data_IF_236783011871
#
_entry.id   IF_236783011871
#
_cell.length_a   1.000
_cell.length_b   1.000
_cell.length_c   1.000
_cell.angle_alpha   90.00
_cell.angle_beta   90.00
_cell.angle_gamma   90.00
#
_symmetry.space_group_name_H-M   'P 1'
#
loop_
_entity.id
_entity.type
_entity.pdbx_description
1 polymer ?
#
# COMPACT_ATOMS: atom_id res chain seq x y z
N UNK A 1 31.85 -28.58 -4.93
CA UNK A 1 30.78 -27.45 -4.00
C UNK A 1 31.13 -26.29 -3.89
N UNK A 2 30.41 -25.07 -3.88
CA UNK A 2 30.99 -23.98 -3.33
C UNK A 2 29.52 -24.11 -1.63
N UNK A 3 30.00 -24.37 -0.83
CA UNK A 3 29.41 -23.94 0.29
C UNK A 3 28.58 -22.52 0.06
N UNK A 4 27.82 -22.86 0.15
CA UNK A 4 26.55 -21.70 0.10
C UNK A 4 26.53 -21.34 1.82
N UNK A 5 27.34 -20.18 1.89
CA UNK A 5 26.78 -19.30 3.23
C UNK A 5 25.77 -19.34 3.73
N UNK A 6 25.56 -20.01 4.73
CA UNK A 6 23.97 -19.66 5.27
C UNK A 6 23.68 -18.44 5.76
N UNK A 7 22.67 -17.77 5.32
CA UNK A 7 22.75 -16.59 5.11
C UNK A 7 20.97 -16.30 5.66
N UNK A 8 21.22 -15.70 6.89
CA UNK A 8 20.29 -15.29 7.89
C UNK A 8 20.32 -13.86 8.46
N UNK A 9 18.89 -13.52 8.06
CA UNK A 9 19.05 -11.95 8.31
C UNK A 9 17.69 -11.04 7.92
N UNK A 10 17.72 -10.22 7.59
CA UNK A 10 16.84 -8.82 7.37
C UNK A 10 17.49 -8.39 6.52
N UNK A 11 16.71 -7.84 5.66
CA UNK A 11 17.06 -6.54 4.37
C UNK A 11 15.69 -5.64 4.76
N UNK A 12 15.93 -4.20 4.79
CA UNK A 12 15.07 -3.33 4.55
C UNK A 12 15.35 -2.30 3.09
N UNK A 13 14.98 -3.33 2.45
CA UNK A 13 14.68 -2.43 1.03
C UNK A 13 13.91 -1.99 0.40
N UNK A 14 14.66 -0.72 -0.10
CA UNK A 14 13.76 0.71 -0.60
C UNK A 14 13.24 0.10 -1.87
N UNK A 15 12.14 -0.17 -1.90
CA UNK A 15 11.65 -0.76 -3.26
C UNK A 15 11.14 0.25 -4.35
N UNK A 16 11.62 0.14 -5.30
CA UNK A 16 11.66 0.94 -6.20
C UNK A 16 10.22 1.06 -6.89
N UNK A 17 9.30 1.80 -7.55
CA UNK A 17 8.55 2.27 -8.37
C UNK A 17 8.49 1.27 -9.54
N UNK A 18 7.06 0.52 -9.74
CA UNK A 18 7.12 -0.23 -11.28
C UNK A 18 7.50 -1.88 -11.39
N UNK A 19 8.01 -1.93 -10.07
CA UNK A 19 8.15 -3.48 -9.79
C UNK A 19 7.15 -4.24 -8.65
N UNK A 20 7.00 -5.16 -8.93
CA UNK A 20 6.09 -5.84 -7.94
C UNK A 20 6.28 -6.39 -6.36
N UNK A 21 6.48 -6.30 -5.49
CA UNK A 21 7.00 -7.30 -4.68
C UNK A 21 7.19 -8.31 -4.05
N UNK A 22 6.91 -8.96 -4.97
CA UNK A 22 7.88 -10.40 -5.61
C UNK A 22 9.15 -10.17 -6.52
N UNK A 23 8.75 -9.19 -7.63
CA UNK A 23 9.78 -9.31 -8.36
C UNK A 23 11.04 -8.74 -7.58
N UNK A 24 10.83 -7.61 -6.81
CA UNK A 24 12.03 -7.52 -5.92
C UNK A 24 12.57 -8.36 -5.10
N UNK A 25 11.61 -9.06 -4.71
CA UNK A 25 12.51 -10.08 -3.83
C UNK A 25 12.92 -11.29 -4.47
N UNK A 26 12.55 -11.69 -5.77
CA UNK A 26 13.72 -12.24 -6.56
C UNK A 26 14.77 -11.57 -7.23
N UNK A 27 14.74 -10.20 -6.97
CA UNK A 27 16.15 -9.54 -7.55
C UNK A 27 17.30 -9.40 -6.25
N UNK A 28 16.76 -9.42 -5.01
CA UNK A 28 17.51 -9.96 -3.79
C UNK A 28 17.77 -11.01 -4.17
N UNK A 29 16.90 -12.43 -4.20
CA UNK A 29 17.43 -13.66 -4.03
C UNK A 29 18.47 -14.07 -4.67
N UNK A 30 17.98 -13.31 -6.19
CA UNK A 30 19.49 -13.49 -6.98
C UNK A 30 21.00 -13.05 -6.27
N UNK A 31 20.65 -11.71 -5.71
CA UNK A 31 22.34 -11.62 -5.25
C UNK A 31 22.61 -12.74 -3.61
N UNK A 32 21.65 -13.18 -3.39
CA UNK A 32 22.20 -14.03 -1.98
C UNK A 32 22.09 -15.66 -2.85
N UNK A 33 22.23 -15.68 -4.02
CA UNK A 33 22.00 -17.14 -4.57
C UNK A 33 20.95 -18.02 -3.86
N UNK A 34 19.77 -17.16 -4.48
CA UNK A 34 18.66 -17.65 -4.58
C UNK A 34 18.43 -18.60 -3.02
N UNK A 35 18.86 -18.22 -1.99
CA UNK A 35 18.57 -18.54 -0.54
C UNK A 35 17.08 -18.54 -0.24
N UNK A 36 16.62 -19.39 0.77
CA UNK A 36 15.36 -19.17 0.94
C UNK A 36 14.98 -17.62 1.73
N UNK A 37 13.78 -17.11 1.38
CA UNK A 37 13.82 -15.78 1.26
C UNK A 37 12.13 -15.73 1.29
N UNK A 38 11.68 -14.20 1.71
CA UNK A 38 10.46 -13.71 2.06
C UNK A 38 10.11 -12.31 2.51
N UNK A 39 8.80 -11.36 2.61
CA UNK A 39 9.41 -10.42 2.64
C UNK A 39 7.90 -10.06 3.43
N UNK A 40 7.23 -8.47 4.11
CA UNK A 40 6.61 -8.20 4.95
C UNK A 40 5.93 -7.65 4.36
N UNK A 41 4.57 -7.47 4.31
CA UNK A 41 3.21 -6.31 3.61
C UNK A 41 3.73 -6.33 2.25
N UNK A 42 2.70 -6.61 1.23
CA UNK A 42 2.97 -6.05 0.13
C UNK A 42 2.76 -4.68 0.00
N UNK A 43 3.31 -4.91 -1.08
CA UNK A 43 3.62 -2.85 -1.78
C UNK A 43 2.91 -3.61 -3.57
N UNK A 44 2.08 -2.71 -3.68
CA UNK A 44 1.84 -2.59 -5.24
C UNK A 44 2.60 -2.03 -6.37
N UNK A 45 2.80 -1.94 -7.61
CA UNK A 45 3.69 -1.79 -8.33
C UNK A 45 3.97 -0.63 -8.03
N UNK A 46 2.90 0.33 -8.47
CA UNK A 46 3.11 2.27 -8.33
C UNK A 46 3.82 2.49 -6.84
N UNK A 47 3.74 1.69 -5.48
CA UNK A 47 3.69 2.01 -4.56
C UNK A 47 5.56 1.46 -4.22
N UNK A 48 6.63 2.65 -3.62
CA UNK A 48 7.93 2.49 -3.21
C UNK A 48 7.63 2.47 -1.93
N UNK A 49 8.92 2.27 -1.05
CA UNK A 49 9.69 2.36 -0.32
C UNK A 49 9.66 1.11 0.43
N UNK A 50 9.78 1.57 1.98
CA UNK A 50 9.68 0.32 2.94
C UNK A 50 9.11 -1.51 2.89
N UNK A 51 10.13 -2.51 2.07
CA UNK A 51 10.05 -3.57 2.36
C UNK A 51 11.29 -4.36 2.78
N UNK A 52 10.34 -5.11 3.89
CA UNK A 52 11.44 -5.77 4.96
C UNK A 52 11.29 -7.01 4.16
N UNK A 53 13.00 -7.67 3.75
CA UNK A 53 12.83 -9.14 3.38
C UNK A 53 13.73 -10.09 4.01
N UNK A 54 13.16 -10.75 4.77
CA UNK A 54 13.56 -12.04 5.52
C UNK A 54 14.50 -13.23 4.78
N UNK A 55 15.63 -13.34 5.15
CA UNK A 55 16.35 -14.37 4.48
C UNK A 55 16.98 -15.13 5.59
N UNK A 56 16.75 -16.68 4.66
CA UNK A 56 17.16 -18.24 5.30
C UNK A 56 16.42 -17.89 6.68
N UNK A 57 16.68 -18.72 7.87
CA UNK A 57 16.04 -18.52 8.91
C UNK A 57 14.97 -17.40 9.30
N UNK A 58 15.62 -16.18 9.29
CA UNK A 58 14.75 -15.35 9.62
C UNK A 58 13.42 -15.04 8.63
N UNK A 59 13.17 -15.71 7.75
CA UNK A 59 11.57 -16.32 7.23
C UNK A 59 10.62 -16.96 8.50
N UNK A 60 11.24 -17.28 9.23
CA UNK A 60 9.92 -18.14 10.54
C UNK A 60 9.62 -17.05 11.40
N UNK A 61 10.60 -15.95 11.17
CA UNK A 61 9.80 -14.41 12.21
C UNK A 61 8.68 -13.79 11.72
N UNK A 62 8.48 -14.12 10.02
CA UNK A 62 7.57 -13.30 9.22
C UNK A 62 6.41 -12.63 10.05
N UNK A 63 5.81 -13.50 10.32
CA UNK A 63 4.87 -13.63 11.37
C UNK A 63 4.34 -12.70 12.42
N UNK A 64 5.97 -12.31 13.30
CA UNK A 64 5.92 -11.68 14.12
C UNK A 64 5.98 -10.32 13.68
N UNK A 65 5.77 -9.94 12.36
CA UNK A 65 5.97 -8.81 11.68
C UNK A 65 4.69 -8.12 10.96
N UNK A 66 3.88 -9.28 10.92
CA UNK A 66 3.11 -8.81 9.90
C UNK A 66 1.84 -7.80 10.37
N UNK A 67 1.73 -8.02 11.71
CA UNK A 67 0.27 -7.26 12.13
C UNK A 67 0.81 -5.97 12.50
N UNK A 68 2.35 -5.45 12.11
CA UNK A 68 2.99 -3.90 12.07
C UNK A 68 2.06 -3.03 12.03
N UNK A 69 1.96 -1.87 12.52
CA UNK A 69 1.81 -0.60 12.03
C UNK A 69 2.43 -0.15 10.74
N UNK A 70 1.86 0.17 10.07
CA UNK A 70 2.76 0.96 8.82
C UNK A 70 2.29 2.46 8.49
N UNK A 71 3.69 3.19 7.98
CA UNK A 71 3.55 4.70 7.72
C UNK A 71 3.63 4.88 6.16
N UNK A 72 2.69 5.54 5.62
CA UNK A 72 2.67 6.05 4.38
C UNK A 72 2.71 7.17 4.24
N UNK A 73 2.98 7.47 2.82
CA UNK A 73 3.07 9.19 1.87
C UNK A 73 2.37 8.97 0.75
N UNK A 74 1.21 9.85 0.68
CA UNK A 74 0.62 9.59 -0.90
C UNK A 74 0.14 10.71 -1.40
N UNK A 75 -0.09 11.00 -2.36
CA UNK A 75 -0.59 11.64 -3.28
C UNK A 75 -1.67 10.95 -4.45
N UNK A 76 -2.53 12.16 -3.99
CA UNK A 76 -3.92 11.97 -5.14
C UNK A 76 -3.86 12.80 -5.96
N UNK A 77 -4.93 12.83 -7.20
CA UNK A 77 -5.98 13.57 -7.66
C UNK A 77 -6.99 13.52 -8.17
N UNK A 78 -7.85 15.02 -7.47
CA UNK A 78 -9.10 14.66 -7.21
C UNK A 78 -9.86 14.93 -8.58
N UNK A 79 -11.06 14.45 -9.06
CA UNK A 79 -12.11 14.47 -9.45
C UNK A 79 -11.88 13.36 -10.30
N UNK A 80 -11.14 12.13 -10.35
CA UNK A 80 -10.73 11.39 -11.30
C UNK A 80 -10.80 10.00 -10.37
N UNK A 81 -12.05 8.82 -10.80
CA UNK A 81 -12.31 7.86 -10.53
C UNK A 81 -11.91 6.59 -11.77
N UNK A 82 -10.54 5.84 -11.24
CA UNK A 82 -10.11 4.58 -11.61
C UNK A 82 -10.41 3.39 -11.41
N UNK A 83 -10.37 2.19 -11.95
CA UNK A 83 -11.13 0.79 -11.85
C UNK A 83 -10.00 0.40 -10.50
N UNK A 84 -8.76 0.50 -10.55
CA UNK A 84 -7.39 0.07 -9.17
C UNK A 84 -7.78 0.87 -8.51
N UNK A 85 -7.67 2.40 -8.47
CA UNK A 85 -8.03 3.38 -7.30
C UNK A 85 -6.57 4.16 -7.59
N UNK A 86 -5.49 3.72 -7.99
CA UNK A 86 -4.50 4.31 -8.54
C UNK A 86 -4.36 4.40 -10.12
N UNK A 87 -3.43 4.61 -10.69
CA UNK A 87 -2.55 4.94 -12.42
C UNK A 87 -2.72 3.30 -13.12
N UNK A 88 -2.58 2.68 -12.36
CA UNK A 88 -2.95 1.18 -13.13
C UNK A 88 -3.96 1.19 -13.54
N UNK A 89 -5.09 1.62 -12.70
CA UNK A 89 -6.53 1.42 -13.59
C UNK A 89 -7.21 2.11 -14.89
N UNK A 90 -8.12 1.59 -15.32
CA UNK A 90 -9.08 2.53 -16.51
C UNK A 90 -9.53 3.82 -15.94
N UNK A 91 -9.91 4.99 -16.27
CA UNK A 91 -11.03 6.12 -16.00
C UNK A 91 -12.35 5.35 -15.93
N UNK A 92 -12.91 5.24 -14.89
CA UNK A 92 -14.14 4.59 -15.05
C UNK A 92 -15.40 6.21 -15.02
N UNK A 93 -14.66 6.99 -13.75
CA UNK A 93 -15.80 8.72 -13.84
C UNK A 93 -14.74 9.77 -13.64
N UNK A 94 -15.18 11.30 -14.64
CA UNK A 94 -14.36 12.32 -14.10
C UNK A 94 -15.66 13.09 -13.59
N UNK A 95 -15.32 14.21 -12.76
CA UNK A 95 -16.02 15.28 -12.12
C UNK A 95 -15.32 16.16 -11.98
N UNK A 96 -15.31 17.71 -12.26
CA UNK A 96 -14.51 18.82 -11.95
C UNK A 96 -15.72 19.50 -10.85
N UNK A 97 -14.80 18.77 -9.37
CA UNK A 97 -15.34 18.98 -8.37
C UNK A 97 -13.95 18.63 -7.91
N UNK A 98 -13.54 19.79 -7.05
CA UNK A 98 -11.81 19.88 -6.11
C UNK A 98 -12.01 20.22 -4.79
N UNK A 99 -11.98 19.57 -3.55
CA UNK A 99 -11.88 20.04 -2.37
C UNK A 99 -11.40 21.15 -2.33
N UNK A 100 -11.53 22.01 -1.14
CA UNK A 100 -10.25 22.96 -0.58
C UNK A 100 -9.59 22.62 0.19
N UNK A 101 -8.45 23.30 0.86
CA UNK A 101 -7.90 22.74 1.95
C UNK A 101 -8.58 22.68 3.45
N UNK A 102 -9.86 23.66 3.26
CA UNK A 102 -10.60 23.30 4.82
C UNK A 102 -11.45 22.21 4.77
N UNK A 103 -12.24 21.84 3.58
CA UNK A 103 -13.03 21.07 3.40
C UNK A 103 -12.26 19.76 3.78
N UNK A 104 -11.25 19.62 3.22
CA UNK A 104 -10.48 18.04 3.40
C UNK A 104 -9.61 18.19 5.23
N UNK A 105 -9.10 19.27 5.68
CA UNK A 105 -9.12 19.26 7.02
C UNK A 105 -10.24 18.97 7.76
N UNK A 106 -11.54 19.48 7.77
CA UNK A 106 -12.40 19.17 8.41
C UNK A 106 -13.19 17.46 8.49
N UNK A 107 -12.66 16.78 7.40
CA UNK A 107 -13.13 15.41 7.44
C UNK A 107 -12.19 14.50 7.40
N UNK A 108 -10.96 15.00 7.74
CA UNK A 108 -9.84 13.93 8.14
C UNK A 108 -10.02 13.29 9.16
N UNK A 109 -10.45 14.35 10.74
CA UNK A 109 -10.79 13.82 11.95
C UNK A 109 -11.71 12.23 12.05
N UNK A 110 -12.57 12.33 11.11
CA UNK A 110 -13.40 11.43 11.15
C UNK A 110 -13.13 9.90 10.42
N UNK A 111 -12.03 10.05 10.21
CA UNK A 111 -11.10 8.83 9.49
C UNK A 111 -10.13 8.06 10.55
N UNK A 112 -10.21 8.81 12.15
CA UNK A 112 -8.89 8.53 12.69
C UNK A 112 -10.09 7.65 13.72
N UNK A 113 -8.67 6.69 14.31
CA UNK A 113 -9.79 5.31 14.98
C UNK A 113 -10.10 4.56 14.11
N UNK A 114 -10.82 3.45 14.59
CA UNK A 114 -11.18 2.26 13.94
C UNK A 114 -12.79 2.58 12.71
N UNK A 115 -12.68 1.94 11.94
CA UNK A 115 -13.50 1.86 10.93
C UNK A 115 -13.77 0.60 9.61
N UNK A 116 -14.64 0.33 9.06
CA UNK A 116 -15.13 -0.89 8.86
C UNK A 116 -14.82 -0.53 7.17
N UNK A 117 -13.35 -0.95 6.27
CA UNK A 117 -12.99 -0.58 5.38
C UNK A 117 -13.37 -2.28 4.17
N UNK A 118 -14.15 -1.45 3.16
CA UNK A 118 -14.16 -2.71 2.04
C UNK A 118 -12.24 -2.52 1.58
N UNK A 119 -11.85 -4.37 1.51
CA UNK A 119 -10.79 -4.11 0.68
C UNK A 119 -10.99 -3.51 -0.84
N UNK A 120 -9.90 -3.48 -1.38
CA UNK A 120 -9.75 -3.11 -2.36
C UNK A 120 -9.91 -4.11 -3.64
N UNK A 121 -10.40 -4.19 -5.04
CA UNK A 121 -10.78 -4.74 -5.86
C UNK A 121 -9.47 -6.27 -6.39
N UNK A 122 -8.52 -4.87 -6.61
CA UNK A 122 -7.10 -5.51 -7.04
C UNK A 122 -6.20 -5.58 -5.89
N UNK A 123 -6.45 -6.61 -4.92
CA UNK A 123 -6.35 -6.57 -3.94
C UNK A 123 -5.28 -8.40 -3.82
N UNK A 124 -4.40 -8.42 -3.07
CA UNK A 124 -3.74 -10.06 -3.02
C UNK A 124 -4.95 -10.45 -2.05
N UNK A 125 -5.54 -10.26 -1.12
CA UNK A 125 -6.40 -11.33 -0.79
C UNK A 125 -7.06 -11.97 -1.50
N UNK A 126 -6.88 -13.91 -0.92
CA UNK A 126 -7.79 -14.50 -1.21
C UNK A 126 -9.45 -15.06 -1.45
N UNK A 127 -9.99 -15.45 -2.15
CA UNK A 127 -11.24 -15.69 -2.13
C UNK A 127 -11.58 -17.36 -2.40
N UNK A 128 -11.87 -17.65 -2.38
CA UNK A 128 -11.55 -19.71 -2.67
C UNK A 128 -10.43 -20.05 -3.23
N UNK A 129 -9.27 -19.51 -2.30
CA UNK A 129 -8.05 -19.92 -2.68
C UNK A 129 -7.70 -18.65 -3.70
N UNK A 130 -8.38 -18.28 -4.67
CA UNK A 130 -7.61 -16.94 -5.72
C UNK A 130 -7.74 -15.82 -5.56
N UNK A 131 -6.49 -14.82 -5.92
CA UNK A 131 -6.27 -13.42 -5.28
C UNK A 131 -7.28 -12.56 -5.82
N UNK A 132 -8.03 -11.79 -5.67
CA UNK A 132 -8.85 -11.17 -5.80
C UNK A 132 -8.49 -10.06 -7.23
N UNK A 133 -7.37 -9.93 -7.40
CA UNK A 133 -6.71 -9.22 -8.42
C UNK A 133 -6.67 -9.94 -9.45
N UNK A 134 -6.95 -11.45 -9.34
CA UNK A 134 -6.90 -12.37 -10.80
C UNK A 134 -8.15 -11.92 -11.43
N UNK A 135 -9.81 -12.30 -10.26
CA UNK A 135 -10.83 -12.27 -10.51
C UNK A 135 -11.18 -10.75 -11.28
N UNK A 136 -10.30 -9.60 -10.40
CA UNK A 136 -10.62 -8.62 -10.56
C UNK A 136 -10.61 -8.08 -12.72
N UNK A 137 -9.44 -8.80 -12.70
CA UNK A 137 -8.96 -8.99 -13.93
C UNK A 137 -9.58 -9.44 -15.13
N UNK A 138 -10.36 -10.61 -14.77
CA UNK A 138 -11.50 -11.43 -15.50
C UNK A 138 -12.82 -10.68 -15.70
N UNK A 139 -12.59 -9.72 -14.47
CA UNK A 139 -13.79 -9.00 -14.81
C UNK A 139 -15.06 -9.79 -14.02
N UNK A 140 -14.62 -10.87 -13.41
CA UNK A 140 -15.46 -11.49 -12.73
C UNK A 140 -16.00 -10.72 -11.59
N UNK A 141 -17.39 -10.90 -11.04
CA UNK A 141 -18.17 -10.46 -10.18
C UNK A 141 -17.66 -10.87 -9.05
N UNK A 142 -17.16 -10.52 -7.77
CA UNK A 142 -17.19 -11.00 -6.16
C UNK A 142 -16.90 -9.73 -5.42
N UNK A 143 -17.98 -10.45 -4.13
CA UNK A 143 -17.66 -9.54 -2.72
C UNK A 143 -16.78 -9.87 -2.09
N UNK A 144 -16.18 -8.55 -0.96
CA UNK A 144 -14.89 -8.69 -0.27
C UNK A 144 -15.71 -8.66 0.90
N UNK A 145 -15.36 -9.19 2.25
CA UNK A 145 -16.01 -8.44 3.48
C UNK A 145 -15.47 -7.53 3.95
N UNK A 146 -15.78 -6.42 4.29
CA UNK A 146 -15.04 -5.26 5.28
C UNK A 146 -14.18 -6.00 6.20
N UNK A 147 -13.26 -5.25 6.38
CA UNK A 147 -12.43 -5.39 7.53
C UNK A 147 -11.84 -4.21 8.22
N UNK A 148 -12.38 -4.76 9.58
CA UNK A 148 -11.91 -3.23 10.71
C UNK A 148 -10.40 -2.84 11.00
N UNK A 149 -10.30 -1.84 10.31
CA UNK A 149 -8.52 -1.22 10.27
C UNK A 149 -8.72 -0.20 11.54
N UNK A 150 -6.98 -0.12 11.87
CA UNK A 150 -7.52 1.44 12.15
C UNK A 150 -6.33 2.69 11.95
N UNK A 151 -6.88 3.60 11.71
CA UNK A 151 -6.06 4.84 11.23
C UNK A 151 -5.89 5.17 13.19
N UNK A 152 -4.64 5.70 13.16
CA UNK A 152 -3.79 6.14 14.31
C UNK A 152 -3.23 7.39 14.04
N UNK A 153 -3.12 8.14 12.89
CA UNK A 153 -2.57 9.51 12.42
C UNK A 153 -2.89 9.63 11.06
N UNK A 154 -3.39 10.78 10.18
CA UNK A 154 -3.61 10.87 9.11
C UNK A 154 -3.88 12.40 9.21
N UNK A 155 -2.57 13.02 7.98
CA UNK A 155 -2.84 14.33 8.12
C UNK A 155 -2.53 14.46 6.71
N UNK A 156 -3.34 16.03 6.23
CA UNK A 156 -2.36 16.67 5.18
C UNK A 156 -1.96 17.37 4.95
N UNK A 157 -0.45 17.17 4.39
CA UNK A 157 1.12 17.30 4.30
C UNK A 157 0.85 18.77 3.29
N UNK A 158 0.07 18.51 2.13
CA UNK A 158 0.27 19.80 1.43
C UNK A 158 -0.96 19.83 0.38
N UNK A 159 -1.68 20.51 -0.24
CA UNK A 159 -1.98 21.25 -1.78
C UNK A 159 -1.21 21.28 -2.57
N UNK A 160 -0.99 20.34 -3.69
CA UNK A 160 -0.20 20.81 -4.37
C UNK A 160 0.19 21.37 -6.07
N UNK A 161 -1.83 21.35 -6.01
CA UNK A 161 -2.42 22.30 -6.86
C UNK A 161 -3.85 22.10 -6.49
N UNK A 162 -5.12 22.32 -7.50
CA UNK A 162 -6.16 23.01 -7.12
C UNK A 162 -6.10 21.86 -7.11
N UNK A 163 -6.39 20.69 -8.39
CA UNK A 163 -6.53 19.48 -8.18
C UNK A 163 -5.61 18.04 -7.40
N UNK A 164 -4.31 18.12 -6.76
CA UNK A 164 -3.90 17.36 -6.27
C UNK A 164 -3.72 17.68 -4.66
N UNK A 165 -3.67 16.95 -3.32
CA UNK A 165 -2.89 16.80 -2.65
C UNK A 165 -2.26 15.37 -2.18
N UNK A 166 -1.23 15.82 -0.90
CA UNK A 166 -0.34 14.80 -0.50
C UNK A 166 -0.77 14.82 1.01
N UNK A 167 -0.72 13.54 1.53
CA UNK A 167 -1.03 13.29 2.69
C UNK A 167 0.11 11.97 3.55
N UNK A 168 0.03 12.63 4.90
CA UNK A 168 0.41 11.20 5.65
C UNK A 168 -0.54 10.40 6.13
N UNK A 169 -0.18 9.10 6.05
CA UNK A 169 -1.33 7.98 6.90
C UNK A 169 -0.49 7.34 7.32
N UNK A 170 -0.62 6.92 9.14
CA UNK A 170 -0.12 5.75 10.27
C UNK A 170 -1.63 4.97 10.29
N UNK A 171 -1.44 3.55 9.63
CA UNK A 171 -2.83 2.31 9.72
C UNK A 171 -2.15 1.20 10.07
N UNK A 172 -2.98 0.45 10.97
CA UNK A 172 -2.76 -0.80 11.34
C UNK A 172 -2.44 -1.70 9.89
N UNK A 173 -2.25 -2.85 9.86
CA UNK A 173 -2.38 -3.95 9.09
C UNK A 173 -3.31 -4.25 8.24
N UNK A 174 -3.08 -4.61 7.12
CA UNK A 174 -4.22 -4.85 6.15
C UNK A 174 -4.87 -3.56 5.46
N UNK A 175 -4.99 -2.36 6.06
CA UNK A 175 -5.30 -1.16 5.49
C UNK A 175 -4.57 -0.90 4.11
N UNK A 176 -5.87 -0.40 3.19
CA UNK A 176 -5.92 -0.09 1.88
C UNK A 176 -5.78 1.41 1.67
N UNK A 177 -4.75 1.86 1.20
CA UNK A 177 -4.41 3.47 1.11
C UNK A 177 -5.12 3.70 0.33
N UNK A 178 -5.22 2.92 -1.04
CA UNK A 178 -6.04 3.54 -2.16
C UNK A 178 -7.69 3.87 -1.95
N UNK A 179 -7.97 2.66 -0.65
CA UNK A 179 -9.68 2.49 -0.83
C UNK A 179 -9.80 4.27 0.55
N UNK A 180 -8.60 4.03 1.15
CA UNK A 180 -8.68 5.02 2.24
C UNK A 180 -9.27 7.13 1.13
N UNK A 181 -7.91 6.96 -0.11
CA UNK A 181 -8.23 8.18 -0.60
C UNK A 181 -9.83 8.11 -1.80
N UNK A 182 -10.20 6.99 -1.95
CA UNK A 182 -11.91 6.61 -2.39
C UNK A 182 -12.60 7.08 -1.29
N UNK A 183 -12.64 6.78 0.25
CA UNK A 183 -13.27 7.12 1.29
C UNK A 183 -13.17 8.36 1.26
N UNK A 184 -12.09 9.03 1.57
CA UNK A 184 -12.04 10.40 2.19
C UNK A 184 -12.67 11.65 0.78
N UNK A 185 -12.49 10.87 -0.05
CA UNK A 185 -12.70 11.78 -1.65
C UNK A 185 -14.71 11.82 -1.68
N UNK A 186 -15.11 10.10 -1.27
CA UNK A 186 -16.38 10.23 -1.27
C UNK A 186 -17.41 10.94 0.06
N UNK A 187 -16.66 11.13 0.69
CA UNK A 187 -17.00 12.03 2.08
C UNK A 187 -16.89 14.01 1.67
N UNK A 188 -15.94 14.24 0.43
CA UNK A 188 -15.85 15.11 0.03
C UNK A 188 -16.79 15.58 -1.25
N UNK A 189 -17.80 14.51 -1.41
CA UNK A 189 -18.67 14.33 -2.58
C UNK A 189 -17.82 14.34 -4.13
N UNK A 190 -16.37 13.80 -4.31
CA UNK A 190 -15.72 14.07 -5.31
C UNK A 190 -15.18 12.66 -5.56
N UNK A 191 -14.16 12.71 -6.40
CA UNK A 191 -13.59 11.23 -6.73
C UNK A 191 -11.99 11.36 -5.94
N UNK A 192 -11.31 10.17 -6.14
CA UNK A 192 -10.11 10.28 -6.12
C UNK A 192 -9.09 9.11 -6.54
N UNK A 193 -7.60 9.48 -6.95
CA UNK A 193 -7.33 8.31 -7.52
C UNK A 193 -5.91 8.52 -7.11
N UNK A 194 -5.27 7.81 -6.37
CA UNK A 194 -3.78 7.71 -5.96
C UNK A 194 -2.84 7.88 -6.61
N UNK A 195 -1.89 8.65 -7.28
CA UNK A 195 -1.24 8.90 -8.01
C UNK A 195 0.53 8.70 -7.36
N UNK A 196 0.41 8.65 -6.31
CA UNK A 196 1.92 8.02 -5.38
C UNK A 196 1.80 7.62 -4.56
N UNK A 197 2.71 6.62 -3.60
CA UNK A 197 2.49 5.96 -2.93
C UNK A 197 3.87 5.13 -2.17
N UNK A 198 3.98 5.75 -1.18
CA UNK A 198 5.33 4.95 -0.30
C UNK A 198 5.31 4.56 1.01
N UNK A 199 5.55 3.68 1.13
CA UNK A 199 5.52 3.20 2.45
C UNK A 199 7.17 3.92 3.75
N UNK A 200 6.94 4.93 4.17
CA UNK A 200 8.37 5.09 4.82
C UNK A 200 8.46 4.86 6.09
N UNK A 201 7.34 4.24 6.85
CA UNK A 201 7.49 3.43 7.88
C UNK A 201 7.01 2.32 8.17
N UNK A 202 7.49 1.63 9.39
CA UNK A 202 6.87 -0.06 9.30
C UNK A 202 7.49 -0.32 10.54
N UNK A 203 6.12 -0.35 11.55
CA UNK A 203 6.73 -0.86 12.93
C UNK A 203 7.68 0.49 13.60
N UNK A 204 8.29 0.49 14.64
CA UNK A 204 9.15 1.43 14.95
C UNK A 204 10.43 1.41 14.24
N UNK A 205 10.70 0.71 13.36
CA UNK A 205 11.72 0.76 12.26
C UNK A 205 12.10 2.35 11.23
N UNK A 206 12.78 2.80 12.10
CA UNK A 206 13.79 4.01 11.35
C UNK A 206 14.70 4.15 10.47
N UNK A 207 15.34 2.47 10.11
CA UNK A 207 16.55 2.56 9.48
C UNK A 207 16.81 2.85 8.29
N UNK A 208 17.98 2.88 7.71
CA UNK A 208 18.56 2.69 6.45
C UNK A 208 18.36 1.73 5.80
N UNK A 209 17.38 2.63 4.65
CA UNK A 209 16.68 1.44 3.67
C UNK A 209 18.02 1.62 2.35
N UNK A 210 17.93 -0.16 1.80
CA UNK A 210 19.13 -0.58 0.97
C UNK A 210 18.19 -0.10 -0.45
N UNK A 211 18.53 0.52 -1.19
CA UNK A 211 18.18 0.54 -2.74
C UNK A 211 18.83 -0.89 -3.15
N UNK A 212 18.06 -0.98 -4.91
CA UNK A 212 18.44 -1.91 -5.80
C UNK A 212 19.13 -1.72 -6.65
#
# INVERSE_FOLDING_TARGET
MKKTKNINGWIFLDKPIGISSNLALQKVRKIFNYCKAGYVGTLDPLASGFLPIALGNATKTIKYLDDSNKEYKFEVSWGIKTSSGDLEGNIENIIKKYPSREEILKILPKFIGYYDQEPHKFSSKKINGIRAYKLARKKLEFKLEKKKIEIFDLRLLNCLSETKASFFVKCSSGSYVRRLAEDIAKNLGTFATVTALRRVGFRDFNKKLISL
#
